data_IF_189478121269
#
_entry.id   IF_189478121269
#
_cell.length_a   1.000
_cell.length_b   1.000
_cell.length_c   1.000
_cell.angle_alpha   90.00
_cell.angle_beta   90.00
_cell.angle_gamma   90.00
#
_symmetry.space_group_name_H-M   'P 1'
#
loop_
_entity.id
_entity.type
_entity.pdbx_description
1 polymer ?
#
# COMPACT_ATOMS: atom_id res chain seq x y z
N UNK A 1 30.80 -43.51 -4.29
CA UNK A 1 29.82 -41.99 -4.20
C UNK A 1 29.92 -41.81 -2.52
N UNK A 2 30.24 -40.53 -2.57
CA UNK A 2 30.67 -40.31 -0.53
C UNK A 2 29.53 -40.33 -0.55
N UNK A 3 29.40 -40.40 0.71
CA UNK A 3 28.08 -39.95 1.88
C UNK A 3 27.48 -38.33 1.92
N UNK A 4 26.70 -38.28 1.79
CA UNK A 4 25.97 -37.01 1.81
C UNK A 4 26.17 -36.48 3.22
N UNK A 5 26.41 -35.37 3.61
CA UNK A 5 26.74 -34.33 4.77
C UNK A 5 25.54 -34.73 5.42
N UNK A 6 25.28 -35.14 6.59
CA UNK A 6 24.02 -35.06 7.72
C UNK A 6 24.37 -33.60 8.45
N UNK A 7 23.33 -32.88 8.16
CA UNK A 7 23.17 -31.72 9.07
C UNK A 7 21.94 -31.87 10.11
N UNK A 8 22.12 -31.78 11.57
CA UNK A 8 21.56 -31.95 12.22
C UNK A 8 21.02 -30.00 12.80
N UNK A 9 19.65 -30.13 13.10
CA UNK A 9 19.50 -28.68 13.71
C UNK A 9 18.86 -28.49 14.82
N UNK A 10 19.85 -28.37 16.07
CA UNK A 10 18.77 -28.28 17.15
C UNK A 10 18.46 -26.62 17.56
N UNK A 11 17.24 -26.86 17.23
CA UNK A 11 16.65 -25.45 17.47
C UNK A 11 16.48 -25.04 18.71
N UNK A 12 16.22 -23.46 19.15
CA UNK A 12 16.54 -23.37 20.67
C UNK A 12 15.49 -23.56 21.54
N UNK A 13 14.31 -23.97 20.97
CA UNK A 13 13.68 -25.20 21.94
C UNK A 13 14.03 -26.81 22.25
N UNK A 14 15.36 -27.12 21.80
CA UNK A 14 16.58 -28.28 21.89
C UNK A 14 15.86 -29.27 20.83
N UNK A 15 14.42 -29.14 20.47
CA UNK A 15 14.07 -29.92 19.64
C UNK A 15 15.42 -29.73 18.24
N UNK A 16 15.70 -31.25 17.75
CA UNK A 16 16.59 -32.30 16.71
C UNK A 16 16.21 -32.40 15.33
N UNK A 17 16.47 -31.53 14.36
CA UNK A 17 15.95 -31.74 12.95
C UNK A 17 17.40 -32.55 11.78
N UNK A 18 17.08 -33.12 11.50
CA UNK A 18 18.16 -33.81 10.81
C UNK A 18 17.36 -34.11 9.35
N UNK A 19 18.58 -33.54 8.53
CA UNK A 19 18.99 -33.36 6.79
C UNK A 19 19.79 -34.02 6.45
N UNK A 20 19.49 -34.71 5.51
CA UNK A 20 20.48 -35.67 4.58
C UNK A 20 20.66 -36.95 5.39
N UNK A 21 19.94 -37.17 5.91
CA UNK A 21 20.01 -38.55 6.96
C UNK A 21 19.20 -39.42 5.97
N UNK A 22 20.23 -40.83 5.60
CA UNK A 22 19.61 -41.22 4.70
C UNK A 22 18.72 -42.33 5.64
N UNK A 23 17.42 -42.66 4.95
CA UNK A 23 16.34 -43.75 5.51
C UNK A 23 16.83 -44.75 6.24
N UNK A 24 16.54 -45.42 7.38
CA UNK A 24 16.46 -46.48 8.45
C UNK A 24 15.56 -47.73 7.11
N UNK A 25 15.39 -48.44 6.34
CA UNK A 25 14.88 -49.45 5.96
C UNK A 25 14.79 -50.03 7.19
N UNK A 26 13.13 -50.56 7.40
CA UNK A 26 12.94 -51.73 8.26
C UNK A 26 13.40 -53.22 7.61
N UNK A 27 14.84 -53.83 8.69
CA UNK A 27 15.31 -54.56 8.10
C UNK A 27 17.37 -54.49 8.42
N UNK A 28 17.40 -53.48 8.82
CA UNK A 28 18.98 -53.35 8.99
C UNK A 28 19.58 -53.36 9.96
N UNK A 29 19.12 -54.87 10.92
CA UNK A 29 19.72 -54.91 12.27
C UNK A 29 21.29 -54.66 12.09
N UNK A 30 21.60 -54.02 13.36
CA UNK A 30 23.30 -54.04 13.81
C UNK A 30 23.99 -53.75 12.84
N UNK A 31 23.77 -52.37 12.18
CA UNK A 31 25.21 -51.76 11.71
C UNK A 31 26.16 -51.19 13.25
N UNK A 32 27.24 -51.36 13.11
CA UNK A 32 27.66 -51.25 14.60
C UNK A 32 28.02 -49.48 14.44
N UNK A 33 27.57 -49.09 15.63
CA UNK A 33 27.55 -47.38 15.63
C UNK A 33 28.69 -46.23 15.05
N UNK A 34 28.62 -46.49 14.20
CA UNK A 34 30.00 -45.63 13.42
C UNK A 34 30.08 -44.11 13.66
N UNK A 35 31.62 -44.06 14.69
CA UNK A 35 31.50 -43.15 15.20
C UNK A 35 31.67 -41.50 14.29
N UNK A 36 30.33 -41.05 13.90
CA UNK A 36 30.59 -39.92 13.09
C UNK A 36 31.22 -38.99 13.50
N UNK A 37 32.49 -38.46 12.87
CA UNK A 37 33.39 -37.06 12.91
C UNK A 37 32.31 -36.11 13.39
N UNK A 38 32.25 -35.39 14.03
CA UNK A 38 30.82 -34.37 14.09
C UNK A 38 31.76 -32.75 14.37
N UNK A 39 31.49 -31.70 13.33
CA UNK A 39 31.54 -30.54 14.02
C UNK A 39 30.21 -29.97 14.33
N UNK A 40 30.29 -28.96 15.74
CA UNK A 40 29.27 -28.48 16.09
C UNK A 40 29.73 -27.07 16.08
N UNK A 41 28.84 -26.12 15.39
CA UNK A 41 28.50 -24.78 15.44
C UNK A 41 27.62 -24.21 16.26
N UNK A 42 27.66 -23.52 17.18
CA UNK A 42 26.62 -22.43 17.81
C UNK A 42 26.64 -21.02 17.13
N UNK A 43 25.29 -20.93 16.69
CA UNK A 43 24.70 -19.87 16.03
C UNK A 43 23.73 -19.05 16.38
N UNK A 44 23.35 -17.40 15.92
CA UNK A 44 21.79 -17.29 15.86
C UNK A 44 21.38 -18.01 15.61
N UNK A 45 19.97 -17.98 15.63
CA UNK A 45 18.98 -18.49 14.79
C UNK A 45 19.26 -17.39 12.82
N UNK A 46 19.20 -16.57 13.24
CA UNK A 46 19.60 -16.02 11.78
C UNK A 46 20.70 -16.63 10.92
N UNK A 47 22.05 -16.40 11.44
CA UNK A 47 22.86 -16.87 10.57
C UNK A 47 23.14 -18.21 10.65
N UNK A 48 22.22 -19.13 11.52
CA UNK A 48 21.53 -20.70 11.49
C UNK A 48 21.43 -20.87 10.60
N UNK A 49 20.45 -20.22 10.05
CA UNK A 49 18.98 -20.27 8.72
C UNK A 49 20.18 -19.85 7.31
N UNK A 50 21.09 -19.04 7.42
CA UNK A 50 22.01 -19.08 6.43
C UNK A 50 22.77 -20.32 6.39
N UNK A 51 23.21 -20.81 7.14
CA UNK A 51 23.86 -21.80 7.45
C UNK A 51 23.17 -23.19 6.90
N UNK A 52 22.36 -23.11 7.62
CA UNK A 52 21.44 -24.22 6.96
C UNK A 52 20.80 -24.20 5.62
N UNK A 53 20.62 -23.02 4.71
CA UNK A 53 20.52 -22.75 3.30
C UNK A 53 21.81 -22.96 2.71
N UNK A 54 22.87 -22.44 3.45
CA UNK A 54 24.14 -23.00 2.28
C UNK A 54 24.24 -24.55 2.10
N UNK A 55 24.23 -25.24 3.51
CA UNK A 55 24.86 -26.84 3.98
C UNK A 55 23.25 -27.47 2.93
N UNK A 56 22.09 -27.54 2.81
CA UNK A 56 21.24 -27.84 1.81
C UNK A 56 21.31 -27.25 0.40
N UNK A 57 21.33 -25.97 -0.20
CA UNK A 57 20.81 -26.31 -1.53
C UNK A 57 22.37 -25.52 -1.76
N UNK A 58 23.87 -24.82 -1.44
CA UNK A 58 24.19 -24.30 -2.07
C UNK A 58 25.90 -25.66 -2.08
N UNK A 59 26.09 -26.59 -0.76
CA UNK A 59 26.93 -27.48 -0.32
C UNK A 59 28.37 -26.97 -0.85
N UNK A 60 28.83 -26.11 -0.82
CA UNK A 60 30.24 -25.37 -0.92
C UNK A 60 30.89 -25.83 0.32
N UNK A 61 30.63 -24.95 1.25
CA UNK A 61 30.88 -25.18 2.91
C UNK A 61 30.93 -26.97 2.89
N UNK A 62 29.70 -27.50 3.08
CA UNK A 62 29.71 -28.70 2.83
C UNK A 62 30.89 -29.29 2.61
N UNK A 63 31.50 -29.12 0.91
CA UNK A 63 32.36 -29.84 0.25
C UNK A 63 33.40 -29.67 1.29
N UNK A 64 33.84 -28.34 1.21
CA UNK A 64 35.24 -27.62 2.46
C UNK A 64 35.36 -28.42 3.24
N UNK A 65 34.37 -28.57 4.19
CA UNK A 65 33.89 -29.14 5.72
C UNK A 65 34.98 -30.56 5.32
N UNK A 66 33.93 -31.39 4.13
CA UNK A 66 34.23 -32.62 3.71
C UNK A 66 35.70 -32.72 3.90
N UNK A 67 36.48 -32.37 2.77
CA UNK A 67 37.90 -32.12 1.67
C UNK A 67 39.24 -32.18 3.26
N UNK A 68 38.47 -30.74 3.84
CA UNK A 68 39.92 -30.27 4.86
C UNK A 68 39.36 -30.91 6.15
N UNK A 69 38.67 -31.25 6.59
CA UNK A 69 38.55 -31.80 7.80
C UNK A 69 37.68 -32.75 8.28
N UNK A 70 37.60 -33.81 7.09
CA UNK A 70 36.96 -34.88 7.18
C UNK A 70 35.12 -34.66 7.88
N UNK A 71 34.70 -33.90 8.31
CA UNK A 71 33.31 -33.91 8.72
C UNK A 71 32.32 -34.63 8.17
N UNK A 72 31.43 -35.36 8.95
CA UNK A 72 30.42 -36.07 8.46
C UNK A 72 28.98 -35.72 8.81
N UNK A 73 29.41 -35.34 10.09
CA UNK A 73 27.93 -35.04 10.96
C UNK A 73 28.11 -33.18 11.17
N UNK A 74 27.67 -31.92 10.91
CA UNK A 74 27.21 -30.64 11.42
C UNK A 74 26.56 -30.75 12.20
N UNK A 75 26.69 -30.22 13.32
CA UNK A 75 25.45 -29.86 14.49
C UNK A 75 25.29 -28.33 14.33
N UNK A 76 24.39 -27.68 14.38
CA UNK A 76 23.63 -26.14 14.32
C UNK A 76 23.26 -26.15 15.73
N UNK A 77 23.32 -25.69 16.25
CA UNK A 77 22.86 -25.36 17.51
C UNK A 77 22.77 -23.83 17.65
N UNK A 78 21.14 -23.43 17.45
CA UNK A 78 20.18 -22.14 17.30
C UNK A 78 20.41 -21.84 18.96
N UNK A 79 20.85 -20.56 19.03
CA UNK A 79 20.51 -19.13 19.92
C UNK A 79 19.50 -18.48 19.67
N UNK A 80 18.59 -17.60 20.62
CA UNK A 80 17.52 -17.02 20.38
C UNK A 80 18.58 -15.68 19.85
N UNK A 81 18.15 -15.24 18.78
CA UNK A 81 19.49 -14.04 18.52
C UNK A 81 18.84 -12.28 19.44
N UNK A 82 20.33 -12.16 19.39
CA UNK A 82 20.44 -11.33 20.51
C UNK A 82 19.64 -10.00 20.28
N UNK A 83 18.87 -9.19 19.44
CA UNK A 83 18.07 -8.48 18.72
C UNK A 83 17.11 -8.88 17.50
N UNK A 84 15.86 -8.93 17.77
CA UNK A 84 14.47 -9.21 17.24
C UNK A 84 14.68 -8.61 15.42
N UNK A 85 15.12 -9.61 14.63
CA UNK A 85 14.98 -8.48 13.28
C UNK A 85 13.74 -7.65 12.90
N UNK A 86 12.71 -7.75 13.40
CA UNK A 86 11.49 -7.21 13.22
C UNK A 86 11.71 -5.87 13.41
N UNK A 87 11.49 -4.73 12.25
CA UNK A 87 11.47 -3.56 12.31
C UNK A 87 9.82 -3.43 13.43
N UNK A 88 10.10 -2.97 14.14
CA UNK A 88 8.51 -2.83 14.84
C UNK A 88 8.61 -1.26 15.15
N UNK A 89 9.22 -0.64 15.21
CA UNK A 89 9.13 0.82 14.53
C UNK A 89 8.88 1.05 13.45
N UNK A 90 9.58 0.51 12.58
CA UNK A 90 8.76 0.64 10.94
C UNK A 90 7.36 0.06 10.65
N UNK A 91 7.56 -1.08 11.25
CA UNK A 91 5.80 -1.49 11.39
C UNK A 91 4.78 -0.83 12.00
N UNK A 92 5.13 0.06 13.41
CA UNK A 92 3.99 0.91 13.46
C UNK A 92 4.05 2.28 12.66
N UNK A 93 5.03 2.67 12.02
CA UNK A 93 4.99 4.39 11.67
C UNK A 93 3.84 3.64 10.29
N UNK A 94 4.60 2.82 9.76
CA UNK A 94 3.65 2.13 8.45
C UNK A 94 2.56 1.64 8.96
N UNK A 95 1.81 1.13 9.69
CA UNK A 95 0.82 0.88 10.20
C UNK A 95 -0.05 2.41 10.36
N UNK A 96 0.29 2.86 10.81
CA UNK A 96 -0.18 4.57 11.14
C UNK A 96 -0.26 4.81 10.18
N UNK A 97 0.45 5.46 9.20
CA UNK A 97 0.20 6.51 7.79
C UNK A 97 -0.44 5.24 7.25
N UNK A 98 -0.67 3.79 6.92
CA UNK A 98 -2.10 3.13 5.89
C UNK A 98 -3.39 3.52 7.13
N UNK A 99 -3.62 3.66 8.04
CA UNK A 99 -4.72 3.61 8.66
C UNK A 99 -5.08 5.12 8.51
N UNK A 100 -4.32 6.22 8.53
CA UNK A 100 -4.53 7.57 7.81
C UNK A 100 -5.24 8.08 6.83
N UNK A 101 -4.53 6.58 5.78
CA UNK A 101 -4.49 6.99 4.46
C UNK A 101 -6.14 6.26 4.27
N UNK A 102 -6.36 5.11 4.75
CA UNK A 102 -7.85 4.76 4.94
C UNK A 102 -8.91 5.29 4.90
N UNK A 103 -8.57 5.61 6.62
CA UNK A 103 -9.73 7.04 6.92
C UNK A 103 -9.98 8.08 5.89
N UNK A 104 -9.09 8.64 5.15
CA UNK A 104 -9.47 9.86 4.54
C UNK A 104 -9.73 9.33 3.28
N UNK A 105 -9.63 7.72 2.13
CA UNK A 105 -9.97 7.23 1.65
C UNK A 105 -11.60 7.13 1.63
N UNK A 106 -11.40 6.28 2.51
CA UNK A 106 -13.10 6.40 2.70
C UNK A 106 -14.18 7.22 2.94
N UNK A 107 -13.36 8.16 3.89
CA UNK A 107 -14.56 9.35 3.99
C UNK A 107 -14.10 10.78 2.53
N UNK A 108 -13.46 10.71 1.65
CA UNK A 108 -13.27 10.83 0.31
C UNK A 108 -14.69 10.32 -0.40
N UNK A 109 -14.76 9.01 -0.43
CA UNK A 109 -15.92 8.20 -1.38
C UNK A 109 -16.94 8.38 -0.51
N UNK A 110 -17.25 8.37 0.84
CA UNK A 110 -18.68 8.79 1.42
C UNK A 110 -18.91 10.51 1.33
N UNK A 111 -17.93 11.47 1.41
CA UNK A 111 -18.07 12.77 0.84
C UNK A 111 -18.40 12.90 -0.77
N UNK A 112 -17.98 12.51 -1.68
CA UNK A 112 -18.12 12.51 -3.20
C UNK A 112 -19.76 11.98 -3.05
N UNK A 113 -19.88 10.95 -2.79
CA UNK A 113 -21.44 10.04 -2.96
C UNK A 113 -22.26 10.99 -2.15
N UNK A 114 -22.64 11.34 -0.92
CA UNK A 114 -23.56 12.27 -0.55
C UNK A 114 -23.21 13.76 -1.21
N UNK A 115 -21.98 14.65 -1.77
CA UNK A 115 -22.12 15.34 -2.99
C UNK A 115 -22.35 15.77 -3.79
N UNK A 116 -22.14 14.61 -4.37
CA UNK A 116 -23.27 13.82 -5.68
C UNK A 116 -24.61 13.92 -5.17
N UNK A 117 -25.51 13.13 -4.21
CA UNK A 117 -26.90 13.45 -4.02
C UNK A 117 -27.12 14.79 -3.80
N UNK A 118 -26.38 15.68 -3.01
CA UNK A 118 -26.80 16.97 -2.55
C UNK A 118 -26.92 18.04 -3.95
N UNK A 119 -26.05 17.95 -4.85
CA UNK A 119 -25.94 18.58 -5.74
C UNK A 119 -27.22 17.92 -6.55
N UNK A 120 -26.72 16.94 -6.85
CA UNK A 120 -28.71 16.59 -7.33
C UNK A 120 -29.64 17.01 -7.14
N UNK A 121 -30.24 17.42 -6.26
CA UNK A 121 -31.17 17.83 -5.69
C UNK A 121 -30.76 18.87 -5.99
N UNK A 122 -29.88 20.02 -5.95
CA UNK A 122 -29.67 21.36 -5.62
C UNK A 122 -30.17 22.27 -6.77
N UNK A 123 -30.45 21.84 -7.25
CA UNK A 123 -31.32 22.05 -8.93
C UNK A 123 -32.93 22.64 -8.51
N UNK A 124 -32.96 21.63 -7.65
CA UNK A 124 -34.90 22.52 -6.97
C UNK A 124 -34.36 22.91 -5.83
N UNK A 125 -33.31 22.43 -4.88
CA UNK A 125 -33.46 22.92 -3.44
C UNK A 125 -32.31 23.57 -3.49
N UNK A 126 -32.47 25.00 -2.99
CA UNK A 126 -31.21 25.86 -2.78
C UNK A 126 -30.73 25.42 -1.59
N UNK A 127 -31.14 24.91 -0.59
CA UNK A 127 -30.26 24.51 0.89
C UNK A 127 -29.85 23.11 0.24
N UNK A 128 -30.18 22.32 -0.87
CA UNK A 128 -29.30 21.25 -1.09
C UNK A 128 -28.04 22.10 -1.61
N UNK A 129 -28.11 23.00 -2.22
CA UNK A 129 -26.70 23.13 -3.22
C UNK A 129 -25.88 23.46 -2.20
N UNK A 130 -26.32 24.22 -1.34
CA UNK A 130 -25.71 24.69 -0.42
C UNK A 130 -24.53 23.95 0.82
N UNK A 131 -25.84 22.76 1.28
CA UNK A 131 -25.01 21.68 1.53
C UNK A 131 -24.15 20.70 0.43
N UNK A 132 -24.05 20.69 -0.49
CA UNK A 132 -23.15 20.11 -1.36
C UNK A 132 -22.34 21.20 -1.60
N UNK A 133 -22.56 22.50 -1.67
CA UNK A 133 -20.91 23.00 -1.50
C UNK A 133 -20.25 23.00 -0.27
N UNK A 134 -20.75 23.19 1.16
CA UNK A 134 -20.08 22.43 2.43
C UNK A 134 -19.14 21.61 2.28
N UNK A 135 -20.03 20.35 1.50
CA UNK A 135 -19.51 19.15 1.25
C UNK A 135 -17.89 19.06 0.47
N UNK A 136 -18.13 19.82 -0.54
CA UNK A 136 -16.72 20.28 -1.82
C UNK A 136 -16.19 21.23 -0.96
N UNK A 137 -16.13 21.97 -0.20
CA UNK A 137 -15.15 22.53 0.92
C UNK A 137 -14.89 21.96 1.99
N UNK A 138 -14.96 20.57 2.46
CA UNK A 138 -14.41 19.59 3.12
C UNK A 138 -13.51 18.85 2.56
N UNK A 139 -14.40 18.19 1.21
CA UNK A 139 -13.32 17.55 0.29
C UNK A 139 -11.98 18.08 -0.27
N UNK A 140 -12.22 19.65 -0.42
CA UNK A 140 -11.08 20.22 -0.35
C UNK A 140 -9.87 20.76 0.63
N UNK A 141 -10.64 20.90 1.95
CA UNK A 141 -9.39 21.12 3.33
C UNK A 141 -8.49 19.06 2.93
N UNK A 142 -9.55 18.27 2.65
CA UNK A 142 -8.66 16.85 2.63
C UNK A 142 -7.72 16.77 1.41
N UNK A 143 -8.21 17.42 0.65
CA UNK A 143 -7.42 17.50 -0.72
C UNK A 143 -5.85 18.31 -0.26
N UNK A 144 -6.00 19.68 0.58
CA UNK A 144 -4.94 20.50 0.84
C UNK A 144 -4.22 19.66 1.84
N UNK A 145 -5.05 18.93 2.71
CA UNK A 145 -3.70 17.66 3.80
C UNK A 145 -3.38 16.59 2.81
N UNK A 146 -3.96 16.18 2.05
CA UNK A 146 -3.03 15.23 1.15
C UNK A 146 -1.88 15.46 0.50
N UNK A 147 -1.78 17.21 -0.40
CA UNK A 147 -1.25 17.43 -1.43
C UNK A 147 -1.18 16.99 -2.58
N UNK A 148 -2.73 16.65 -2.52
CA UNK A 148 -3.03 16.12 -4.44
C UNK A 148 -4.08 17.63 -4.88
N UNK A 149 -2.72 18.12 -5.95
CA UNK A 149 -3.47 18.91 -6.77
C UNK A 149 -4.53 18.81 -7.94
N UNK A 150 -4.57 17.80 -8.08
CA UNK A 150 -5.53 17.11 -8.73
C UNK A 150 -6.90 16.96 -8.20
N UNK A 151 -6.86 16.41 -7.09
CA UNK A 151 -7.95 17.01 -5.99
C UNK A 151 -8.40 17.58 -5.73
N UNK A 152 -7.78 18.92 -5.29
CA UNK A 152 -7.99 20.11 -5.03
C UNK A 152 -8.50 20.65 -6.00
N UNK A 153 -8.30 20.68 -7.42
CA UNK A 153 -8.93 21.07 -8.59
C UNK A 153 -10.49 20.54 -8.71
N UNK A 154 -10.28 19.27 -8.88
CA UNK A 154 -11.99 18.62 -8.77
C UNK A 154 -12.65 18.89 -8.07
N UNK A 155 -12.27 18.80 -6.26
CA UNK A 155 -13.10 19.81 -5.36
C UNK A 155 -13.70 21.29 -5.02
N UNK A 156 -12.72 22.16 -5.89
CA UNK A 156 -13.12 23.50 -6.51
C UNK A 156 -13.97 23.34 -7.78
N UNK A 157 -13.83 22.44 -8.41
CA UNK A 157 -14.94 22.15 -9.38
C UNK A 157 -16.39 21.79 -9.29
N UNK A 158 -16.37 21.20 -8.30
CA UNK A 158 -17.48 20.25 -7.50
C UNK A 158 -18.28 21.53 -6.22
N UNK A 159 -17.36 22.29 -5.85
CA UNK A 159 -18.00 23.66 -5.21
C UNK A 159 -18.50 24.96 -6.29
N UNK A 160 -17.76 25.10 -7.69
CA UNK A 160 -18.46 25.73 -8.68
C UNK A 160 -19.97 25.12 -9.10
N UNK A 161 -20.09 24.04 -8.95
CA UNK A 161 -21.39 23.65 -9.36
C UNK A 161 -22.48 24.44 -8.17
N UNK A 162 -21.71 24.11 -7.10
CA UNK A 162 -22.81 24.67 -5.63
C UNK A 162 -23.48 26.08 -6.20
N UNK A 163 -22.14 27.00 -6.61
CA UNK A 163 -22.42 28.21 -6.75
C UNK A 163 -23.37 28.51 -7.90
N UNK A 164 -23.05 27.72 -9.56
CA UNK A 164 -23.76 28.33 -10.18
C UNK A 164 -25.40 27.71 -9.64
N UNK A 165 -25.76 26.75 -9.03
CA UNK A 165 -27.06 25.99 -8.61
C UNK A 165 -27.73 27.03 -7.95
N UNK A 166 -26.75 28.15 -6.85
CA UNK A 166 -27.14 29.36 -6.13
C UNK A 166 -27.57 30.52 -7.08
N UNK A 167 -27.39 30.87 -8.21
CA UNK A 167 -27.20 31.48 -9.34
C UNK A 167 -25.82 33.09 -8.89
N UNK A 168 -25.17 32.22 -8.27
CA UNK A 168 -23.80 33.07 -7.85
C UNK A 168 -22.55 32.72 -9.03
N UNK A 169 -23.16 33.24 -10.22
CA UNK A 169 -22.60 32.53 -11.91
C UNK A 169 -21.15 32.99 -11.85
N UNK A 170 -21.00 34.31 -12.01
CA UNK A 170 -19.72 35.14 -11.50
C UNK A 170 -18.53 34.54 -10.86
N UNK A 171 -18.85 33.92 -9.66
CA UNK A 171 -17.95 33.34 -8.89
C UNK A 171 -17.94 32.68 -9.53
N UNK A 172 -18.76 31.60 -10.05
CA UNK A 172 -18.42 29.80 -10.43
C UNK A 172 -17.65 30.14 -11.84
N UNK A 173 -18.07 30.98 -12.52
CA UNK A 173 -17.07 31.46 -14.13
C UNK A 173 -15.48 31.67 -13.46
N UNK A 174 -15.22 32.38 -12.66
CA UNK A 174 -13.98 32.79 -12.19
C UNK A 174 -13.26 31.38 -11.76
N UNK A 175 -13.90 30.82 -11.44
CA UNK A 175 -13.29 29.17 -10.39
C UNK A 175 -13.07 28.60 -11.39
N UNK A 176 -13.80 28.15 -12.49
CA UNK A 176 -13.93 27.06 -13.55
C UNK A 176 -12.56 27.60 -14.14
N UNK A 177 -12.81 28.86 -14.70
CA UNK A 177 -11.27 29.35 -15.69
C UNK A 177 -10.20 28.96 -14.92
N UNK A 178 -9.82 28.96 -13.50
CA UNK A 178 -8.23 28.83 -12.91
C UNK A 178 -8.52 27.61 -13.01
N UNK A 179 -9.43 26.57 -12.49
CA UNK A 179 -9.33 25.07 -12.68
C UNK A 179 -8.64 24.53 -14.40
N UNK A 180 -9.81 25.63 -15.26
CA UNK A 180 -9.43 25.00 -16.34
C UNK A 180 -7.46 25.13 -17.10
N UNK A 181 -7.66 26.17 -16.70
CA UNK A 181 -5.96 26.70 -16.90
C UNK A 181 -5.01 25.57 -16.01
N UNK A 182 -4.93 25.63 -15.10
CA UNK A 182 -4.66 24.14 -14.01
C UNK A 182 -4.45 23.10 -15.01
N UNK A 183 -5.88 22.42 -15.61
CA UNK A 183 -5.79 21.07 -16.07
C UNK A 183 -5.50 21.24 -17.42
N UNK A 184 -5.62 22.21 -18.19
CA UNK A 184 -5.14 22.13 -19.65
C UNK A 184 -3.45 22.17 -19.13
N UNK A 185 -2.79 22.73 -18.52
CA UNK A 185 -1.18 22.87 -18.47
C UNK A 185 -1.08 21.44 -17.93
N UNK A 186 -1.60 20.62 -17.24
CA UNK A 186 -1.58 19.23 -16.80
C UNK A 186 -2.64 18.03 -17.89
N UNK A 187 -2.42 18.19 -18.99
CA UNK A 187 -3.39 17.24 -19.72
C UNK A 187 -2.77 16.15 -19.55
N UNK A 188 -1.87 16.18 -19.66
CA UNK A 188 -1.46 14.82 -20.47
C UNK A 188 -1.48 13.55 -18.77
N UNK A 189 -1.48 14.21 -17.45
CA UNK A 189 -1.67 13.53 -16.09
C UNK A 189 -3.09 13.47 -15.86
N UNK A 190 -4.23 14.48 -16.38
CA UNK A 190 -5.76 14.33 -16.35
C UNK A 190 -6.28 14.96 -17.42
N UNK A 191 -6.71 14.20 -17.98
CA UNK A 191 -7.48 14.39 -19.68
C UNK A 191 -9.13 14.46 -19.06
N UNK A 192 -9.70 13.58 -17.93
CA UNK A 192 -10.57 13.58 -17.55
C UNK A 192 -11.12 15.41 -16.19
N UNK A 193 -10.10 15.85 -15.37
CA UNK A 193 -9.96 17.19 -15.67
C UNK A 193 -10.58 18.24 -15.93
N UNK A 194 -9.94 18.26 -17.49
CA UNK A 194 -10.29 19.01 -18.59
C UNK A 194 -11.52 18.89 -19.32
N UNK A 195 -12.20 17.81 -19.01
CA UNK A 195 -13.30 17.32 -19.76
C UNK A 195 -14.46 18.05 -18.31
N UNK A 196 -14.37 17.22 -17.23
CA UNK A 196 -15.01 17.95 -15.95
C UNK A 196 -15.30 19.71 -16.25
N UNK A 197 -13.94 20.66 -16.09
CA UNK A 197 -14.28 21.59 -16.96
C UNK A 197 -15.10 22.19 -17.84
N UNK A 198 -15.51 21.48 -18.64
CA UNK A 198 -15.96 22.05 -19.92
C UNK A 198 -17.82 21.41 -20.06
N UNK A 199 -17.72 20.75 -18.85
CA UNK A 199 -19.10 19.74 -19.05
C UNK A 199 -19.71 20.81 -17.82
N UNK A 200 -19.07 21.36 -16.87
CA UNK A 200 -19.37 22.54 -16.18
C UNK A 200 -19.26 24.00 -16.60
N UNK A 201 -19.00 24.24 -17.44
CA UNK A 201 -18.80 25.22 -18.37
C UNK A 201 -20.09 25.54 -19.33
N UNK A 202 -20.55 24.34 -19.99
CA UNK A 202 -21.35 24.24 -20.44
C UNK A 202 -22.64 24.09 -20.14
N UNK A 203 -22.96 23.97 -18.35
CA UNK A 203 -24.29 24.61 -17.60
C UNK A 203 -23.81 25.65 -16.58
N UNK A 204 -22.73 26.07 -16.61
CA UNK A 204 -22.80 28.08 -16.40
C UNK A 204 -23.68 28.43 -17.25
N UNK A 205 -23.11 28.17 -19.08
CA UNK A 205 -23.50 29.10 -20.06
C UNK A 205 -24.90 29.23 -20.26
N UNK A 206 -25.54 27.69 -19.84
CA UNK A 206 -27.52 27.24 -20.08
C UNK A 206 -27.79 28.26 -18.84
N UNK A 207 -27.19 28.23 -17.52
CA UNK A 207 -27.94 29.40 -16.80
C UNK A 207 -27.62 31.00 -16.88
N UNK A 208 -26.65 31.57 -17.76
CA UNK A 208 -26.45 32.64 -18.04
C UNK A 208 -27.83 32.99 -18.98
N UNK A 209 -27.89 31.63 -20.38
CA UNK A 209 -28.62 31.88 -20.89
C UNK A 209 -30.45 32.26 -20.61
N UNK A 210 -30.59 31.27 -19.82
CA UNK A 210 -31.72 30.76 -19.09
C UNK A 210 -32.19 32.45 -18.08
N UNK A 211 -31.49 33.12 -17.75
CA UNK A 211 -31.19 34.13 -16.73
C UNK A 211 -31.79 35.26 -17.59
N UNK A 212 -30.70 35.41 -18.88
CA UNK A 212 -30.71 36.47 -19.60
C UNK A 212 -32.78 36.42 -20.88
N UNK A 213 -32.90 35.26 -20.98
CA UNK A 213 -34.47 35.39 -21.38
C UNK A 213 -35.45 35.50 -20.25
N UNK A 214 -36.09 34.93 -18.85
CA UNK A 214 -36.03 35.76 -17.84
C UNK A 214 -36.36 37.24 -17.40
N UNK A 215 -34.90 38.16 -18.00
CA UNK A 215 -34.87 39.14 -18.22
C UNK A 215 -35.41 39.77 -19.28
N UNK A 216 -35.90 39.31 -20.23
CA UNK A 216 -36.28 39.70 -22.18
C UNK A 216 -38.07 39.63 -21.47
N UNK A 217 -38.05 39.00 -20.67
CA UNK A 217 -40.20 38.42 -20.48
C UNK A 217 -40.63 39.12 -19.55
N UNK A 218 -39.71 39.51 -18.45
CA UNK A 218 -40.39 40.84 -17.33
C UNK A 218 -40.09 42.40 -17.68
#
# INVERSE_FOLDING_TARGET
MSEPLVVCVCDYWQRCHFHNRPSREAGDSSRESKSLRRMCIQVDAINGNYYLREFLQQKELALRLKRQHGVQLVWLSFEPPKRDTVDYRFADILAHTLWEHIEVEHLMSWLSTLGGGFSALGEQFERCAETAGKISLQQLKIGLRLGDPFLQARCKLYFSISLIQRGQLRAAKHLIREQYAFARSNAEKDVRLVRMCLGIWQRLSYEYEQRQMRKKCN
#
